data_IF_230494828782
#
_entry.id   IF_230494828782
#
_cell.length_a   1.000
_cell.length_b   1.000
_cell.length_c   1.000
_cell.angle_alpha   90.00
_cell.angle_beta   90.00
_cell.angle_gamma   90.00
#
_symmetry.space_group_name_H-M   'P 1'
#
loop_
_entity.id
_entity.type
_entity.pdbx_description
1 polymer ?
#
# COMPACT_ATOMS: atom_id res chain seq x y z
N UNK A 1 22.69 0.76 2.81
CA UNK A 1 22.56 0.41 1.14
C UNK A 1 21.11 1.66 0.71
N UNK A 2 22.05 2.20 -0.45
CA UNK A 2 20.78 3.42 -0.61
C UNK A 2 19.36 2.70 -1.39
N UNK A 3 18.13 4.08 -1.12
CA UNK A 3 17.37 3.31 -1.65
C UNK A 3 17.21 3.37 -3.52
N UNK A 4 17.88 3.69 -3.86
CA UNK A 4 17.57 4.05 -5.83
C UNK A 4 18.54 2.39 -5.91
N UNK A 5 19.42 1.74 -5.29
CA UNK A 5 20.15 0.80 -5.41
C UNK A 5 19.51 -0.58 -5.64
N UNK A 6 18.34 -0.22 -4.04
CA UNK A 6 16.82 -1.40 -4.16
C UNK A 6 16.64 -1.32 -4.79
N UNK A 7 15.96 0.08 -5.28
CA UNK A 7 15.04 -0.27 -6.41
C UNK A 7 15.54 -0.69 -7.80
N UNK A 8 16.63 -0.02 -7.89
CA UNK A 8 17.24 -0.92 -8.95
C UNK A 8 17.48 -2.21 -9.31
N UNK A 9 17.36 -2.78 -7.87
CA UNK A 9 17.38 -4.33 -7.97
C UNK A 9 16.30 -4.70 -7.85
N UNK A 10 15.43 -4.41 -7.76
CA UNK A 10 13.51 -4.59 -7.52
C UNK A 10 13.84 -5.16 -9.70
N UNK A 11 14.55 -3.84 -10.59
CA UNK A 11 14.46 -3.90 -11.34
C UNK A 11 15.54 -4.44 -12.68
N UNK A 12 16.27 -4.63 -11.96
CA UNK A 12 17.68 -5.42 -12.75
C UNK A 12 17.75 -7.05 -12.22
N UNK A 13 17.60 -7.23 -13.75
CA UNK A 13 16.95 -8.53 -14.62
C UNK A 13 18.05 -10.06 -14.26
N UNK A 14 19.36 -9.60 -14.12
CA UNK A 14 20.03 -11.10 -13.98
C UNK A 14 20.27 -12.16 -13.40
N UNK A 15 18.89 -13.02 -13.53
CA UNK A 15 19.21 -14.61 -14.65
C UNK A 15 18.15 -14.14 -15.67
N UNK A 16 18.96 -15.38 -16.85
CA UNK A 16 18.47 -15.16 -18.32
C UNK A 16 17.25 -15.25 -18.54
N UNK A 17 16.20 -14.98 -17.18
CA UNK A 17 14.95 -15.02 -17.60
C UNK A 17 14.12 -13.58 -16.36
N UNK A 18 15.58 -13.04 -16.11
CA UNK A 18 14.66 -11.67 -15.21
C UNK A 18 14.66 -12.30 -13.69
N UNK A 19 15.92 -11.30 -13.26
CA UNK A 19 15.60 -11.54 -11.18
C UNK A 19 14.59 -10.52 -10.82
N UNK A 20 14.03 -11.47 -9.60
CA UNK A 20 15.00 -12.04 -8.63
C UNK A 20 14.94 -11.10 -7.25
N UNK A 21 13.42 -10.86 -7.10
CA UNK A 21 12.40 -10.56 -5.22
C UNK A 21 11.27 -10.93 -5.58
N UNK A 22 11.12 -12.75 -5.22
CA UNK A 22 9.74 -13.07 -5.53
C UNK A 22 9.60 -12.97 -7.25
N UNK A 23 10.26 -13.23 -7.90
CA UNK A 23 9.60 -13.31 -9.58
C UNK A 23 8.78 -14.56 -9.12
N UNK A 24 6.92 -14.61 -9.72
CA UNK A 24 6.39 -15.34 -10.15
C UNK A 24 6.26 -16.60 -10.74
N UNK A 25 7.36 -17.58 -10.30
CA UNK A 25 7.74 -18.86 -10.88
C UNK A 25 7.03 -19.88 -11.08
N UNK A 26 6.01 -20.15 -10.60
CA UNK A 26 5.13 -20.79 -10.50
C UNK A 26 4.30 -20.97 -11.67
N UNK A 27 4.90 -21.56 -12.96
CA UNK A 27 4.25 -21.47 -13.90
C UNK A 27 2.88 -22.26 -14.12
N UNK A 28 1.92 -22.18 -12.99
CA UNK A 28 0.67 -22.04 -12.82
C UNK A 28 0.29 -23.58 -12.28
N UNK A 29 1.62 -24.07 -11.61
CA UNK A 29 1.44 -25.26 -10.71
C UNK A 29 0.46 -24.73 -9.19
N UNK A 30 -0.34 -25.32 -8.78
CA UNK A 30 -1.26 -24.91 -7.35
C UNK A 30 -0.77 -25.56 -6.63
N UNK A 31 -0.57 -24.59 -5.61
CA UNK A 31 0.18 -25.06 -4.26
C UNK A 31 -0.72 -26.44 -3.69
N UNK A 32 -0.30 -27.31 -2.85
CA UNK A 32 -0.82 -28.43 -2.37
C UNK A 32 -1.34 -27.92 -1.16
N UNK A 33 -0.52 -26.86 -0.98
CA UNK A 33 -1.40 -25.98 0.97
C UNK A 33 -1.36 -24.74 0.37
N UNK A 34 -1.83 -24.41 1.62
CA UNK A 34 -1.71 -22.90 1.75
C UNK A 34 -1.71 -21.89 0.43
N UNK A 35 -2.62 -22.24 -0.35
CA UNK A 35 -2.90 -21.33 -1.40
C UNK A 35 -3.30 -20.49 -1.49
N UNK A 36 -4.21 -19.52 -0.80
CA UNK A 36 -4.64 -18.28 -0.23
C UNK A 36 -3.42 -17.26 -0.20
N UNK A 37 -2.26 -18.19 0.97
CA UNK A 37 -1.06 -17.14 1.48
C UNK A 37 0.10 -17.47 0.30
N UNK A 38 0.04 -18.30 -1.16
CA UNK A 38 0.58 -17.90 -2.25
C UNK A 38 0.37 -17.06 -3.12
N UNK A 39 -1.27 -16.73 -3.20
CA UNK A 39 -2.16 -15.70 -3.94
C UNK A 39 -1.55 -14.35 -3.08
N UNK A 40 -1.19 -14.35 -2.01
CA UNK A 40 -0.51 -12.91 -1.44
C UNK A 40 0.81 -12.69 -1.36
N UNK A 41 1.37 -13.81 -0.78
CA UNK A 41 2.64 -13.31 -1.69
C UNK A 41 3.51 -13.17 -3.03
N UNK A 42 2.83 -13.16 -4.15
CA UNK A 42 2.26 -13.34 -5.41
C UNK A 42 1.59 -12.17 -5.53
N UNK A 43 0.77 -11.56 -4.52
CA UNK A 43 0.09 -9.86 -4.92
C UNK A 43 1.24 -9.24 -4.60
N UNK A 44 1.80 -8.97 -3.35
CA UNK A 44 3.57 -8.54 -3.03
C UNK A 44 4.04 -8.48 -3.76
N UNK A 45 4.77 -9.39 -4.85
CA UNK A 45 4.82 -9.52 -6.12
C UNK A 45 4.76 -8.31 -7.48
N UNK A 46 3.48 -8.50 -7.71
CA UNK A 46 2.91 -7.53 -8.37
C UNK A 46 2.80 -6.32 -8.43
N UNK A 47 2.71 -6.03 -6.97
CA UNK A 47 2.85 -4.72 -6.10
C UNK A 47 4.23 -3.94 -6.82
N UNK A 48 5.43 -4.66 -6.57
CA UNK A 48 6.64 -4.48 -6.52
C UNK A 48 6.99 -4.75 -8.35
N UNK A 49 6.84 -5.22 -8.96
CA UNK A 49 6.68 -5.40 -10.31
C UNK A 49 5.49 -4.41 -11.09
N UNK A 50 4.74 -4.04 -10.82
CA UNK A 50 4.00 -2.17 -11.07
C UNK A 50 4.91 -0.88 -10.35
N UNK A 51 5.35 -1.13 -9.38
CA UNK A 51 6.37 0.26 -9.12
C UNK A 51 7.62 0.63 -9.49
N UNK A 52 8.53 -0.65 -10.79
CA UNK A 52 9.16 -0.53 -11.57
C UNK A 52 8.75 -1.11 -12.65
N UNK A 53 7.98 -0.40 -13.43
CA UNK A 53 6.78 -0.54 -14.68
C UNK A 53 7.10 -1.05 -15.18
N UNK A 54 7.14 -2.70 -14.35
CA UNK A 54 6.71 -4.02 -15.63
C UNK A 54 5.05 -4.48 -14.82
N UNK A 55 4.62 -3.70 -15.31
CA UNK A 55 2.82 -3.71 -14.88
C UNK A 55 2.17 -4.91 -16.22
N UNK A 56 2.63 -4.86 -17.73
CA UNK A 56 2.65 -5.81 -18.59
C UNK A 56 3.01 -6.82 -18.16
N UNK A 57 4.13 -7.15 -17.63
CA UNK A 57 4.25 -8.62 -16.97
C UNK A 57 3.81 -9.29 -16.23
N UNK A 58 3.23 -8.51 -15.11
CA UNK A 58 2.63 -8.88 -14.11
C UNK A 58 1.09 -9.14 -13.79
N UNK A 59 0.30 -8.11 -14.75
CA UNK A 59 -1.02 -8.11 -14.63
C UNK A 59 -1.41 -9.36 -15.34
N UNK A 60 -0.53 -10.36 -16.33
CA UNK A 60 -1.50 -11.26 -16.10
C UNK A 60 -1.39 -12.68 -14.94
N UNK A 61 -0.77 -12.25 -13.76
CA UNK A 61 -1.04 -13.31 -12.42
C UNK A 61 -1.98 -12.59 -11.94
N UNK A 62 -3.16 -11.77 -11.65
CA UNK A 62 -3.52 -11.26 -11.11
C UNK A 62 -5.17 -12.31 -11.40
N UNK A 63 -5.71 -12.61 -12.36
CA UNK A 63 -6.88 -13.39 -12.04
C UNK A 63 -6.64 -15.06 -11.34
N UNK A 64 -5.36 -15.49 -11.26
CA UNK A 64 -4.91 -16.37 -10.50
C UNK A 64 -4.70 -15.88 -9.37
N UNK A 65 -4.40 -14.87 -8.37
CA UNK A 65 -3.86 -14.47 -7.64
C UNK A 65 -5.41 -14.08 -6.50
N UNK A 66 -6.41 -13.68 -7.45
CA UNK A 66 -7.63 -13.66 -7.25
C UNK A 66 -8.58 -15.23 -7.03
N UNK A 67 -8.47 -15.86 -7.83
CA UNK A 67 -8.44 -17.23 -7.79
C UNK A 67 -8.19 -18.11 -6.23
N UNK A 68 -7.10 -18.00 -6.18
CA UNK A 68 -6.42 -18.52 -5.07
C UNK A 68 -6.27 -18.10 -3.43
N UNK A 69 -6.60 -16.93 -3.19
CA UNK A 69 -7.21 -15.62 -2.21
C UNK A 69 -8.40 -16.22 -2.52
N UNK A 70 -9.82 -16.55 -2.82
CA UNK A 70 -11.07 -17.01 -2.66
C UNK A 70 -10.72 -18.15 -2.31
N UNK A 71 -10.05 -19.13 -2.84
CA UNK A 71 -10.27 -20.55 -2.38
C UNK A 71 -9.35 -20.71 -0.83
N UNK A 72 -8.35 -19.97 -0.68
CA UNK A 72 -8.29 -19.52 0.74
C UNK A 72 -8.69 -19.24 2.02
N UNK A 73 -9.58 -18.21 1.41
CA UNK A 73 -10.59 -18.05 1.72
C UNK A 73 -12.10 -19.08 2.30
N UNK A 74 -12.57 -19.78 0.67
CA UNK A 74 -13.63 -20.19 1.20
C UNK A 74 -13.31 -21.64 2.17
N UNK A 75 -11.84 -21.86 2.02
CA UNK A 75 -11.40 -23.29 2.44
C UNK A 75 -10.80 -23.03 4.02
N UNK A 76 -11.05 -21.92 4.28
CA UNK A 76 -10.77 -21.24 5.84
C UNK A 76 -9.48 -21.41 6.43
N UNK A 77 -8.21 -21.13 5.02
CA UNK A 77 -7.01 -21.44 5.65
C UNK A 77 -6.05 -20.82 6.81
N UNK A 78 -5.39 -21.16 7.24
CA UNK A 78 -5.10 -20.70 8.78
C UNK A 78 -3.74 -21.12 9.13
N UNK A 79 -2.74 -20.02 9.42
CA UNK A 79 -1.55 -20.03 9.66
C UNK A 79 -1.65 -19.77 11.75
N UNK A 80 -1.34 -20.45 12.20
CA UNK A 80 -1.63 -20.54 14.12
C UNK A 80 -3.60 -19.64 14.21
N UNK A 81 -3.37 -18.63 14.14
CA UNK A 81 -4.69 -17.91 14.24
C UNK A 81 -5.27 -17.39 12.93
N UNK A 82 -6.24 -18.25 13.27
CA UNK A 82 -7.30 -18.05 11.95
C UNK A 82 -8.07 -16.51 11.83
N UNK A 83 -8.20 -15.82 12.53
CA UNK A 83 -9.17 -14.89 12.68
C UNK A 83 -8.12 -13.78 12.11
N UNK A 84 -6.77 -13.81 12.23
CA UNK A 84 -5.27 -12.95 11.65
C UNK A 84 -5.14 -13.46 9.91
N UNK A 85 -5.08 -14.40 9.88
CA UNK A 85 -5.04 -15.35 8.49
C UNK A 85 -5.89 -14.99 7.76
N UNK A 86 -7.04 -14.91 8.03
CA UNK A 86 -8.20 -14.70 7.18
C UNK A 86 -8.43 -13.18 6.65
N UNK A 87 -8.41 -12.56 7.77
CA UNK A 87 -7.81 -10.84 8.08
C UNK A 87 -7.10 -10.61 6.56
N UNK A 88 -5.84 -11.11 6.64
CA UNK A 88 -5.03 -10.68 5.47
C UNK A 88 -5.35 -11.40 3.96
N UNK A 89 -5.93 -12.49 4.20
CA UNK A 89 -6.27 -12.85 2.93
C UNK A 89 -7.43 -12.72 2.41
N UNK A 90 -8.47 -11.96 2.82
CA UNK A 90 -9.53 -10.73 2.76
C UNK A 90 -9.10 -9.55 2.18
N UNK A 91 -8.50 -9.23 2.90
CA UNK A 91 -7.40 -7.76 2.54
C UNK A 91 -6.79 -8.11 1.21
N UNK A 92 -5.81 -9.10 1.00
CA UNK A 92 -5.36 -8.99 -0.46
C UNK A 92 -6.11 -9.47 -1.65
N UNK A 93 -7.26 -10.24 -1.55
CA UNK A 93 -8.32 -10.55 -2.62
C UNK A 93 -9.02 -9.15 -2.36
N UNK A 94 -9.35 -8.23 -1.51
CA UNK A 94 -9.83 -6.60 -2.17
C UNK A 94 -8.80 -5.72 -2.90
N UNK A 95 -7.50 -6.11 -2.50
CA UNK A 95 -6.35 -5.14 -3.17
C UNK A 95 -5.98 -5.80 -4.54
N UNK A 96 -5.98 -7.27 -5.10
CA UNK A 96 -5.74 -7.71 -6.11
C UNK A 96 -7.34 -7.75 -6.97
N UNK A 97 -8.37 -7.49 -6.64
CA UNK A 97 -9.30 -7.17 -7.14
C UNK A 97 -9.69 -5.61 -7.64
N UNK A 98 -9.25 -4.48 -6.83
CA UNK A 98 -8.88 -3.47 -7.25
C UNK A 98 -7.98 -3.14 -8.21
N UNK A 99 -6.75 -3.26 -8.20
CA UNK A 99 -5.78 -3.65 -8.82
C UNK A 99 -6.26 -4.01 -10.12
N UNK A 100 -7.09 -5.32 -10.24
CA UNK A 100 -6.87 -5.60 -11.33
C UNK A 100 -8.09 -5.09 -12.01
N UNK A 101 -9.48 -4.36 -11.52
CA UNK A 101 -10.19 -3.12 -12.51
C UNK A 101 -10.10 -1.85 -12.27
N UNK A 102 -9.54 -1.47 -11.13
CA UNK A 102 -9.42 -0.44 -10.72
C UNK A 102 -10.78 0.55 -9.92
N UNK A 103 -11.55 -0.85 -9.34
CA UNK A 103 -13.10 -0.63 -8.46
C UNK A 103 -12.31 -1.21 -7.00
N UNK A 104 -12.93 0.20 -6.07
CA UNK A 104 -12.90 -0.34 -4.74
C UNK A 104 -14.04 -0.98 -4.41
N UNK A 105 -14.20 -2.32 -4.37
CA UNK A 105 -15.43 -2.89 -3.77
C UNK A 105 -15.56 -3.25 -2.34
N UNK A 106 -16.09 -2.05 -2.24
CA UNK A 106 -16.18 -2.25 -0.63
C UNK A 106 -16.84 -3.51 0.19
N UNK A 107 -17.72 -4.34 -0.12
CA UNK A 107 -17.96 -5.66 0.14
C UNK A 107 -16.91 -6.67 0.83
N UNK A 108 -15.98 -6.33 -0.37
CA UNK A 108 -14.12 -7.25 -0.32
C UNK A 108 -13.83 -6.77 1.38
N UNK A 109 -13.92 -5.69 1.75
CA UNK A 109 -13.07 -4.77 2.50
C UNK A 109 -14.19 -5.15 3.84
N UNK A 110 -15.27 -4.98 3.54
CA UNK A 110 -16.10 -5.50 4.88
C UNK A 110 -16.19 -7.08 5.71
N UNK A 111 -16.01 -7.59 4.46
CA UNK A 111 -15.61 -9.26 4.90
C UNK A 111 -14.35 -9.61 5.74
N UNK A 112 -13.03 -8.26 5.55
CA UNK A 112 -11.93 -8.09 6.06
C UNK A 112 -12.39 -8.37 7.79
N UNK A 113 -13.53 -6.94 8.06
CA UNK A 113 -13.22 -6.11 8.99
C UNK A 113 -14.36 -7.36 9.72
N UNK A 114 -15.14 -8.64 9.31
CA UNK A 114 -15.55 -9.49 10.54
C UNK A 114 -14.25 -10.16 11.23
N UNK A 115 -13.15 -10.65 10.77
CA UNK A 115 -12.08 -11.08 10.64
C UNK A 115 -11.20 -9.82 11.89
N UNK A 116 -10.87 -8.68 11.82
CA UNK A 116 -10.86 -7.76 12.68
C UNK A 116 -11.35 -7.76 13.78
N UNK A 117 -12.61 -6.93 13.89
CA UNK A 117 -13.19 -7.34 15.03
C UNK A 117 -13.36 -8.28 16.15
N UNK A 118 -13.39 -9.65 15.67
CA UNK A 118 -13.04 -10.80 15.87
C UNK A 118 -11.82 -10.76 16.66
N UNK A 119 -10.53 -10.21 15.96
CA UNK A 119 -8.92 -9.92 16.74
C UNK A 119 -9.17 -8.96 18.42
N UNK A 120 -9.95 -8.00 17.73
CA UNK A 120 -9.29 -6.94 18.48
C UNK A 120 -10.68 -6.89 19.42
N UNK A 121 -11.51 -7.51 20.02
CA UNK A 121 -12.29 -8.36 21.06
C UNK A 121 -11.35 -8.87 22.22
N UNK A 122 -10.17 -9.38 21.96
CA UNK A 122 -8.73 -9.50 22.86
C UNK A 122 -8.12 -9.32 23.18
N UNK A 123 -8.21 -7.71 23.09
CA UNK A 123 -6.92 -6.93 23.16
C UNK A 123 -7.34 -6.13 24.07
N UNK A 124 -6.39 -5.65 25.19
CA UNK A 124 -6.83 -5.15 26.38
C UNK A 124 -5.56 -3.95 26.19
N UNK A 125 -6.19 -2.85 25.91
CA UNK A 125 -5.31 -1.23 25.63
C UNK A 125 -5.34 -0.65 26.94
N UNK A 126 -5.42 -1.18 28.09
CA UNK A 126 -5.68 -0.59 29.47
C UNK A 126 -4.20 -0.59 29.63
N UNK A 127 -3.10 -1.22 29.03
CA UNK A 127 -1.72 -0.84 29.72
C UNK A 127 -1.05 -0.04 28.75
N UNK A 128 -1.61 0.82 27.92
CA UNK A 128 -1.21 1.38 26.87
C UNK A 128 -0.46 0.40 25.42
N UNK A 129 -0.20 0.52 24.39
CA UNK A 129 0.16 0.32 23.10
C UNK A 129 1.46 0.48 22.84
N UNK A 130 2.03 -0.23 22.68
CA UNK A 130 3.39 -0.75 21.63
C UNK A 130 3.38 -0.17 20.72
N UNK A 131 4.46 0.13 19.96
CA UNK A 131 4.77 0.74 18.40
C UNK A 131 4.09 -0.24 17.60
N UNK A 132 4.29 -1.42 17.70
CA UNK A 132 3.96 -2.46 16.45
C UNK A 132 2.28 -2.46 17.19
N UNK A 133 1.86 -2.58 18.21
CA UNK A 133 0.26 -2.52 18.15
C UNK A 133 -0.33 -1.12 17.54
N UNK A 134 0.26 0.18 17.37
CA UNK A 134 0.14 1.36 17.19
C UNK A 134 0.07 1.28 15.23
N UNK A 135 1.05 0.48 14.85
CA UNK A 135 1.06 0.29 13.38
C UNK A 135 0.09 -0.81 13.24
N UNK A 136 -0.60 -1.69 13.71
CA UNK A 136 -1.14 -2.63 13.33
C UNK A 136 -3.39 -2.10 13.51
N UNK A 137 -2.80 -1.68 14.69
CA UNK A 137 -4.38 -0.22 14.90
C UNK A 137 -4.43 0.88 13.36
N UNK A 138 -3.70 1.21 13.20
CA UNK A 138 -3.04 2.19 11.83
C UNK A 138 -3.85 1.85 10.74
N UNK A 139 -3.36 0.44 10.62
CA UNK A 139 -3.66 -0.79 9.30
C UNK A 139 -5.18 -1.20 9.28
N UNK A 140 -5.54 -1.00 10.52
CA UNK A 140 -7.02 -1.24 10.81
C UNK A 140 -8.30 -0.28 10.59
N UNK A 141 -7.49 0.70 11.38
CA UNK A 141 -8.11 2.01 10.23
C UNK A 141 -8.59 2.45 8.89
N UNK A 142 -7.15 1.68 8.32
CA UNK A 142 -7.25 2.39 7.02
C UNK A 142 -7.90 1.11 6.40
N UNK A 143 -8.40 0.02 6.52
CA UNK A 143 -9.34 -1.21 5.95
C UNK A 143 -10.29 -0.48 6.63
N UNK A 144 -11.47 -0.05 8.04
CA UNK A 144 -12.35 0.69 7.90
C UNK A 144 -12.37 1.73 6.99
N UNK A 145 -11.30 2.44 6.44
CA UNK A 145 -11.35 3.77 5.32
C UNK A 145 -12.32 2.64 4.35
N UNK A 146 -11.02 1.96 4.16
CA UNK A 146 -11.55 1.11 2.30
C UNK A 146 -13.33 0.26 2.27
N UNK A 147 -13.23 -0.11 3.87
CA UNK A 147 -14.82 -0.22 4.15
C UNK A 147 -15.56 0.67 3.65
N UNK A 148 -15.51 1.81 3.96
CA UNK A 148 -16.44 2.99 4.05
C UNK A 148 -17.21 2.81 5.26
N UNK A 149 -16.40 2.19 6.55
CA UNK A 149 -16.87 1.86 8.08
C UNK A 149 -16.57 2.95 8.59
N UNK A 150 -16.20 4.33 8.30
CA UNK A 150 -15.53 5.47 9.04
C UNK A 150 -16.36 5.68 10.22
N UNK A 151 -17.45 5.79 10.96
CA UNK A 151 -18.07 5.49 12.48
C UNK A 151 -17.35 4.79 13.05
N UNK A 152 -16.98 3.07 12.79
CA UNK A 152 -16.42 2.25 13.35
C UNK A 152 -15.50 2.30 13.39
N UNK A 153 -14.42 2.80 12.61
CA UNK A 153 -13.18 3.55 12.63
C UNK A 153 -12.88 4.61 13.62
N UNK A 154 -14.16 5.73 14.09
CA UNK A 154 -13.87 6.78 14.73
C UNK A 154 -14.11 6.27 15.97
N UNK A 155 -15.12 5.45 16.03
CA UNK A 155 -15.76 4.60 17.88
C UNK A 155 -14.39 4.06 18.13
N UNK A 156 -13.77 2.79 17.12
CA UNK A 156 -12.46 2.38 17.64
C UNK A 156 -11.38 3.14 18.21
N UNK A 157 -10.89 4.29 17.59
CA UNK A 157 -10.13 5.10 17.66
C UNK A 157 -10.38 6.31 19.54
N UNK A 158 -11.92 6.54 19.43
CA UNK A 158 -11.90 7.17 20.76
C UNK A 158 -12.30 6.06 21.57
N UNK A 159 -12.57 4.87 21.54
CA UNK A 159 -12.61 3.93 22.46
C UNK A 159 -11.26 3.95 23.30
N UNK A 160 -10.26 4.19 23.03
CA UNK A 160 -8.84 4.15 23.17
C UNK A 160 -8.21 5.52 24.02
N UNK A 161 -8.51 6.22 23.27
CA UNK A 161 -7.81 8.00 23.07
C UNK A 161 -9.21 8.80 23.60
N UNK A 162 -10.01 8.43 23.87
CA UNK A 162 -11.03 9.45 24.21
C UNK A 162 -12.01 10.11 23.21
N UNK A 163 -13.04 10.84 23.40
CA UNK A 163 -13.65 12.13 22.47
C UNK A 163 -12.87 13.21 22.70
N UNK A 164 -11.75 13.83 21.92
CA UNK A 164 -11.61 14.62 22.06
C UNK A 164 -10.91 15.52 21.31
N UNK A 165 -11.29 16.88 20.91
CA UNK A 165 -11.06 17.52 19.63
C UNK A 165 -9.77 17.27 19.31
N UNK A 166 -9.66 16.53 17.72
CA UNK A 166 -8.76 16.44 17.27
C UNK A 166 -7.54 17.18 16.28
N UNK A 167 -6.57 17.27 16.69
CA UNK A 167 -5.08 18.82 15.82
C UNK A 167 -4.12 17.92 15.16
N UNK A 168 -4.54 18.71 13.66
CA UNK A 168 -3.31 18.02 13.39
C UNK A 168 -1.99 19.11 13.69
N UNK A 169 -0.91 18.09 13.40
CA UNK A 169 0.58 19.04 13.70
C UNK A 169 1.72 18.02 12.73
N UNK A 170 3.01 18.60 12.56
CA UNK A 170 4.16 18.36 11.76
C UNK A 170 4.31 16.58 12.18
N UNK A 171 4.83 16.33 13.87
CA UNK A 171 4.90 14.98 13.89
C UNK A 171 4.12 13.91 14.75
N UNK A 172 2.86 13.48 13.51
CA UNK A 172 2.30 12.47 13.64
C UNK A 172 2.30 11.06 13.33
N UNK A 173 1.83 10.49 14.00
CA UNK A 173 2.14 8.74 14.17
C UNK A 173 1.60 8.58 12.94
N UNK A 174 1.76 7.46 12.58
CA UNK A 174 0.54 6.38 11.58
C UNK A 174 -0.96 6.64 11.97
N UNK A 175 -0.67 6.00 13.14
CA UNK A 175 -2.30 5.81 13.87
C UNK A 175 -3.23 7.13 13.75
N UNK A 176 -2.43 8.46 14.25
CA UNK A 176 -2.96 9.17 14.28
C UNK A 176 -2.92 9.91 12.81
N UNK A 177 -2.58 9.60 12.10
CA UNK A 177 -2.67 10.07 10.34
C UNK A 177 -4.04 9.53 10.21
N UNK A 178 -4.06 7.75 9.96
CA UNK A 178 -5.02 7.12 9.75
C UNK A 178 -6.85 7.55 9.85
N UNK A 179 -6.23 7.96 11.55
CA UNK A 179 -7.79 8.64 12.17
C UNK A 179 -8.17 9.97 11.35
N UNK A 180 -6.85 10.94 11.16
CA UNK A 180 -6.91 11.98 10.45
C UNK A 180 -7.76 12.06 9.04
N UNK A 181 -7.49 10.56 8.38
CA UNK A 181 -7.94 10.56 7.14
C UNK A 181 -9.80 9.73 7.59
N UNK A 182 -9.43 9.18 7.92
CA UNK A 182 -10.88 9.16 8.93
C UNK A 182 -11.80 10.23 8.89
N UNK A 183 -11.44 10.94 9.40
CA UNK A 183 -12.20 12.54 9.98
C UNK A 183 -12.53 13.10 8.61
N UNK A 184 -11.66 13.07 7.59
CA UNK A 184 -11.69 13.87 6.42
C UNK A 184 -12.66 13.46 4.93
N UNK A 185 -12.52 11.90 5.65
CA UNK A 185 -13.60 11.13 4.58
C UNK A 185 -15.36 10.92 5.19
N UNK A 186 -15.41 10.98 6.90
CA UNK A 186 -16.60 10.94 7.53
C UNK A 186 -16.95 12.47 7.38
N UNK A 187 -16.68 13.57 7.68
CA UNK A 187 -17.06 15.10 8.15
C UNK A 187 -16.29 15.85 7.33
N UNK A 188 -15.58 15.84 6.44
CA UNK A 188 -14.78 16.86 5.94
C UNK A 188 -13.57 17.76 6.88
N UNK A 189 -13.05 17.12 7.84
CA UNK A 189 -12.84 18.15 8.99
C UNK A 189 -11.44 18.43 8.57
N UNK A 190 -10.69 18.39 7.95
CA UNK A 190 -9.13 18.73 7.22
C UNK A 190 -9.59 18.50 5.55
N UNK A 191 -8.56 19.39 4.94
CA UNK A 191 -8.22 19.79 3.93
C UNK A 191 -7.28 19.03 3.35
N UNK A 192 -7.36 18.71 2.02
CA UNK A 192 -6.39 17.57 1.54
C UNK A 192 -4.89 18.38 1.81
N UNK A 193 -4.89 19.93 1.84
CA UNK A 193 -3.66 20.63 1.92
C UNK A 193 -3.05 20.07 3.41
N UNK A 194 -4.12 20.06 3.82
CA UNK A 194 -3.70 20.20 5.27
C UNK A 194 -2.98 18.77 5.95
N UNK A 195 -3.79 17.51 5.35
CA UNK A 195 -3.44 16.35 5.61
C UNK A 195 -1.68 16.03 4.70
N UNK A 196 -1.66 16.14 3.50
CA UNK A 196 -0.18 16.32 3.06
C UNK A 196 0.11 16.93 3.74
N UNK A 197 0.51 17.98 4.04
CA UNK A 197 1.65 18.99 5.15
C UNK A 197 1.59 18.04 6.04
N UNK A 198 0.70 17.59 7.03
CA UNK A 198 1.01 16.68 8.18
C UNK A 198 1.68 14.88 8.10
N UNK A 199 0.87 14.53 7.01
CA UNK A 199 1.44 13.04 6.48
C UNK A 199 2.82 13.40 6.13
N UNK A 200 3.33 14.26 5.15
CA UNK A 200 4.49 13.68 4.69
C UNK A 200 5.95 13.64 5.04
N UNK A 201 6.32 14.17 6.63
CA UNK A 201 7.31 13.83 7.50
C UNK A 201 7.27 12.52 7.99
N UNK A 202 6.09 11.67 7.67
CA UNK A 202 5.89 10.16 7.84
C UNK A 202 6.13 9.49 6.96
N UNK A 203 5.15 9.76 5.84
CA UNK A 203 4.90 8.90 5.14
C UNK A 203 6.59 8.87 4.26
N UNK A 204 7.41 10.40 3.97
CA UNK A 204 9.05 9.79 3.02
C UNK A 204 9.28 9.34 4.07
N UNK A 205 9.31 8.55 5.40
CA UNK A 205 10.34 7.81 5.88
C UNK A 205 9.64 6.47 6.04
N UNK A 206 8.48 6.26 6.06
CA UNK A 206 7.26 5.31 6.63
C UNK A 206 7.11 4.25 4.78
N UNK A 207 6.82 5.26 4.02
CA UNK A 207 6.96 4.17 2.67
C UNK A 207 8.43 3.58 2.72
N UNK A 208 9.44 4.30 2.44
CA UNK A 208 10.58 3.57 2.30
C UNK A 208 10.85 2.68 3.42
N UNK A 209 10.60 2.48 4.30
CA UNK A 209 10.72 1.38 5.11
C UNK A 209 10.01 -0.04 5.00
N UNK A 210 8.66 0.55 4.72
CA UNK A 210 7.82 -0.61 4.21
C UNK A 210 8.43 -1.18 2.99
N UNK A 211 8.93 -0.34 1.69
CA UNK A 211 9.34 -0.93 0.44
C UNK A 211 10.73 -1.56 0.62
N UNK A 212 11.44 -0.95 1.53
CA UNK A 212 12.92 -2.21 2.22
C UNK A 212 12.64 -2.99 2.46
N UNK A 213 11.21 -3.15 3.32
CA UNK A 213 11.05 -4.94 4.32
C UNK A 213 10.32 -5.62 3.55
N UNK A 214 9.76 -5.51 2.14
CA UNK A 214 9.12 -6.71 1.73
C UNK A 214 7.94 -6.02 1.77
N UNK A 215 7.21 -4.78 2.38
CA UNK A 215 5.81 -5.10 3.46
C UNK A 215 4.92 -3.69 1.77
N UNK A 216 4.95 -3.96 0.60
CA UNK A 216 4.61 -3.23 0.03
C UNK A 216 2.91 -3.38 -0.23
N UNK A 217 2.41 -4.39 0.44
CA UNK A 217 0.97 -4.43 0.41
C UNK A 217 0.58 -3.50 1.63
N UNK A 218 1.12 -2.95 2.36
CA UNK A 218 1.09 -2.21 3.57
C UNK A 218 1.34 -0.80 3.31
N UNK A 219 2.27 -0.91 2.26
CA UNK A 219 2.68 0.36 1.54
C UNK A 219 1.85 1.37 0.81
N UNK A 220 0.59 -0.09 0.13
CA UNK A 220 -0.46 0.52 -0.70
C UNK A 220 -1.48 0.54 0.08
N UNK A 221 -1.86 0.63 1.48
CA UNK A 221 -2.80 1.09 1.97
C UNK A 221 -2.76 2.39 2.16
N UNK A 222 -1.30 2.68 2.45
CA UNK A 222 -1.33 4.56 2.89
C UNK A 222 -1.28 5.02 1.54
N UNK A 223 -0.91 4.58 0.69
CA UNK A 223 -0.68 5.04 -1.19
C UNK A 223 -2.27 5.26 -1.46
N UNK A 224 -2.87 4.49 -1.53
CA UNK A 224 -4.35 4.41 -1.82
C UNK A 224 -4.98 5.26 -0.96
N UNK A 225 -5.17 4.88 0.09
CA UNK A 225 -5.98 6.23 0.87
C UNK A 225 -5.65 7.84 1.12
N UNK A 226 -4.19 8.36 0.29
CA UNK A 226 -3.60 9.10 -0.10
C UNK A 226 -4.48 9.40 -1.27
N UNK A 227 -4.21 9.22 -2.24
CA UNK A 227 -4.66 9.09 -3.28
C UNK A 227 -6.16 9.29 -3.23
N UNK A 228 -7.09 8.30 -2.71
CA UNK A 228 -8.65 8.25 -2.55
C UNK A 228 -8.65 9.42 -1.89
N UNK A 229 -8.44 10.49 -1.07
CA UNK A 229 -8.37 11.78 0.05
C UNK A 229 -8.45 12.85 -1.52
N UNK A 230 -7.42 12.58 -2.58
CA UNK A 230 -7.63 13.81 -3.28
C UNK A 230 -8.18 13.94 -4.43
N UNK A 231 -8.74 14.91 -5.09
CA UNK A 231 -9.69 15.24 -5.83
C UNK A 231 -9.50 15.05 -7.22
N UNK A 232 -8.90 13.90 -7.35
CA UNK A 232 -8.45 13.29 -9.04
C UNK A 232 -8.48 11.77 -8.93
N UNK A 233 -9.32 10.84 -10.02
CA UNK A 233 -9.47 9.47 -10.09
C UNK A 233 -7.79 9.01 -10.47
N UNK A 234 -7.42 8.04 -9.89
CA UNK A 234 -6.02 7.79 -10.18
C UNK A 234 -6.33 5.91 -10.66
N UNK A 235 -5.77 6.03 -11.41
CA UNK A 235 -5.36 4.47 -12.05
C UNK A 235 -4.86 3.81 -10.96
N UNK A 236 -4.87 2.07 -10.38
CA UNK A 236 -4.19 1.19 -9.30
C UNK A 236 -2.52 1.54 -9.63
N UNK A 237 -2.30 1.66 -10.74
CA UNK A 237 -0.85 1.70 -11.56
C UNK A 237 -0.02 3.22 -10.98
N UNK A 238 -1.16 4.00 -11.03
CA UNK A 238 -0.82 5.81 -11.06
C UNK A 238 -0.80 5.67 -9.42
N UNK A 239 -1.29 5.00 -8.41
CA UNK A 239 -1.35 5.28 -7.30
C UNK A 239 -0.17 4.64 -6.59
N UNK A 240 0.27 3.24 -7.17
CA UNK A 240 1.80 2.62 -6.92
C UNK A 240 2.81 3.59 -6.93
N UNK A 241 2.74 4.42 -8.60
CA UNK A 241 3.74 5.26 -8.72
C UNK A 241 3.34 6.73 -8.15
N UNK A 242 2.77 6.90 -6.99
CA UNK A 242 2.82 8.16 -6.18
C UNK A 242 3.59 7.82 -4.91
N UNK A 243 4.19 6.35 -4.94
CA UNK A 243 5.11 6.28 -3.69
C UNK A 243 6.90 7.27 -4.23
N UNK A 244 6.99 7.76 -5.79
CA UNK A 244 8.09 8.44 -6.12
C UNK A 244 7.72 9.65 -5.67
N UNK A 245 6.96 10.72 -5.32
CA UNK A 245 5.99 11.68 -4.98
C UNK A 245 6.91 11.67 -3.45
N UNK A 246 7.16 10.62 -2.52
CA UNK A 246 7.95 10.83 -1.26
C UNK A 246 9.42 10.46 -1.38
N UNK A 247 9.85 9.94 -2.79
CA UNK A 247 11.49 9.66 -2.29
C UNK A 247 12.25 11.14 -3.22
N UNK A 248 13.14 11.37 -1.87
CA UNK A 248 14.09 12.57 -2.45
C UNK A 248 14.38 12.53 -4.04
N UNK A 249 15.14 13.40 -5.22
CA UNK A 249 15.09 13.31 -6.19
C UNK A 249 16.55 12.72 -6.63
N UNK A 250 16.98 12.56 -5.38
CA UNK A 250 18.74 12.47 -5.56
C UNK A 250 18.60 10.44 -5.48
N UNK A 251 18.01 9.92 -5.21
CA UNK A 251 17.27 8.83 -4.65
C UNK A 251 16.47 7.99 -5.40
N UNK A 252 15.58 8.69 -6.46
CA UNK A 252 15.02 7.92 -7.57
C UNK A 252 15.90 7.87 -8.55
N UNK A 253 15.41 6.29 -9.07
CA UNK A 253 16.49 6.20 -10.43
C UNK A 253 16.20 6.58 -11.92
N UNK A 254 17.02 7.24 -12.76
CA UNK A 254 16.58 7.34 -13.61
C UNK A 254 15.71 7.13 -14.66
N UNK A 255 15.63 5.35 -14.43
CA UNK A 255 14.23 5.29 -15.18
C UNK A 255 12.96 5.78 -14.64
N UNK A 256 12.55 6.36 -13.57
CA UNK A 256 11.50 7.36 -12.98
C UNK A 256 10.56 8.32 -13.63
N UNK A 257 12.29 9.07 -14.04
CA UNK A 257 11.36 9.72 -15.00
C UNK A 257 10.52 9.32 -16.63
N UNK A 258 11.29 8.52 -16.89
CA UNK A 258 10.50 7.81 -18.21
C UNK A 258 8.92 7.65 -17.14
N UNK A 259 8.99 6.71 -16.28
CA UNK A 259 8.08 6.27 -15.91
C UNK A 259 6.69 6.88 -15.51
N UNK A 260 7.02 8.31 -14.77
CA UNK A 260 6.00 9.41 -14.47
C UNK A 260 5.88 10.33 -15.88
N UNK A 261 6.45 9.87 -17.11
CA UNK A 261 6.43 10.35 -18.49
C UNK A 261 6.84 11.75 -18.32
N UNK A 262 7.95 12.15 -17.66
CA UNK A 262 8.54 13.42 -17.48
C UNK A 262 9.66 13.79 -18.55
N UNK A 263 9.06 14.49 -19.49
CA UNK A 263 10.13 14.64 -20.56
C UNK A 263 11.59 15.15 -20.06
N UNK A 264 12.73 14.27 -20.97
CA UNK A 264 13.98 14.89 -20.51
C UNK A 264 13.84 16.46 -20.80
N UNK A 265 14.55 17.47 -20.11
CA UNK A 265 14.87 18.41 -20.49
C UNK A 265 15.98 18.43 -21.33
N UNK A 266 15.45 19.43 -22.98
CA UNK A 266 16.19 19.37 -24.21
C UNK A 266 17.66 19.47 -23.79
N UNK A 267 18.35 18.33 -24.05
CA UNK A 267 19.95 18.63 -23.26
C UNK A 267 20.30 19.84 -24.71
N UNK A 268 20.66 20.97 -23.76
CA UNK A 268 21.39 22.40 -24.59
C UNK A 268 21.98 21.45 -25.44
N UNK A 269 22.71 21.40 -26.66
CA UNK A 269 23.58 20.97 -27.13
C UNK A 269 24.96 22.29 -27.01
N UNK A 270 25.88 21.29 -26.63
CA UNK A 270 27.17 22.22 -26.42
C UNK A 270 27.54 22.99 -27.94
N UNK A 271 27.14 22.39 -29.06
CA UNK A 271 27.16 22.91 -30.16
C UNK A 271 26.46 24.04 -30.46
N UNK A 272 25.31 24.69 -29.58
CA UNK A 272 24.44 25.74 -30.19
C UNK A 272 25.16 26.71 -29.10
N UNK A 273 26.08 26.70 -28.68
CA UNK A 273 27.09 28.11 -27.82
C UNK A 273 28.31 28.16 -28.31
N UNK A 274 28.62 27.13 -29.32
CA UNK A 274 29.78 27.21 -30.00
C UNK A 274 29.57 28.05 -32.05
N UNK A 275 28.94 28.42 -32.18
CA UNK A 275 28.56 29.79 -33.45
C UNK A 275 27.86 30.90 -32.89
N UNK A 276 28.35 32.02 -32.34
CA UNK A 276 28.00 33.17 -32.46
C UNK A 276 29.57 33.56 -32.30
N UNK A 277 30.32 33.93 -33.80
CA UNK A 277 31.03 34.63 -34.35
C UNK A 277 30.23 35.48 -35.74
#
# INVERSE_FOLDING_TARGET
>A
MKLKDEISRTRETKSKNGFGYFYIQRKGDKPDSYIGEAGDMDLTSVVYGYSVGYKDLYEPFLPRIIEWLSEGIETRESFDNLAFHQRDLNSALAFATWIKTGKNEVDLWKNTLVWQEQLQNREDYSQGMSRDDKEILALSILRYIQAQEYEKAIQLYQSIYGDKPFKLNSNMSGLRLAYAYCLHFYEGKFTIDQLEKSARPFLEKHLVMLYTMGRSTEMLYWLKTVCDAREKEYTPEEVIYTFYEYIPEEEKPDFVKELLGEKEPEKKSLFSQLFKW
#
